data_IF_792550721970
#
_entry.id   IF_792550721970
#
_cell.length_a   1.000
_cell.length_b   1.000
_cell.length_c   1.000
_cell.angle_alpha   90.00
_cell.angle_beta   90.00
_cell.angle_gamma   90.00
#
_symmetry.space_group_name_H-M   'P 1'
#
loop_
_entity.id
_entity.type
_entity.pdbx_description
1 polymer ?
#
# COMPACT_ATOMS: atom_id res chain seq x y z
N UNK A 1 -7.43 21.01 -16.63
CA UNK A 1 -6.95 19.88 -15.86
C UNK A 1 -7.11 19.40 -14.67
N UNK A 2 -8.10 18.82 -13.90
CA UNK A 2 -8.45 18.35 -12.71
C UNK A 2 -6.77 17.98 -11.79
N UNK A 3 -6.84 19.12 -11.01
CA UNK A 3 -5.55 18.45 -9.88
C UNK A 3 -5.77 17.18 -9.40
N UNK A 4 -5.17 15.85 -9.71
CA UNK A 4 -4.72 14.89 -8.83
C UNK A 4 -4.31 15.35 -7.32
N UNK A 5 -5.40 14.65 -6.40
CA UNK A 5 -5.58 15.32 -5.00
C UNK A 5 -4.06 14.14 -3.89
N UNK A 6 -3.26 14.69 -4.65
CA UNK A 6 -1.60 14.41 -4.41
C UNK A 6 -1.06 15.28 -3.11
N UNK A 7 -1.52 14.28 -1.54
CA UNK A 7 -0.33 15.36 -1.15
C UNK A 7 0.80 15.10 -0.94
N UNK A 8 1.98 16.53 -0.36
CA UNK A 8 3.46 15.96 -0.72
C UNK A 8 3.87 16.33 1.37
N UNK A 9 4.17 15.69 1.50
CA UNK A 9 5.06 14.75 3.08
C UNK A 9 6.32 15.46 2.85
N UNK A 10 6.80 16.34 4.22
CA UNK A 10 7.95 17.08 4.07
C UNK A 10 8.76 16.38 5.33
N UNK A 11 9.20 15.67 5.03
CA UNK A 11 10.44 15.20 6.65
C UNK A 11 10.67 16.40 7.11
N UNK A 12 11.34 17.13 6.76
CA UNK A 12 11.82 18.72 7.72
C UNK A 12 10.96 19.23 8.65
N UNK A 13 9.83 19.18 8.17
CA UNK A 13 8.65 19.53 8.55
C UNK A 13 7.93 18.42 9.65
N UNK A 14 7.65 17.53 9.80
CA UNK A 14 7.52 16.12 10.70
C UNK A 14 6.47 15.82 10.15
N UNK A 15 6.18 15.85 9.04
CA UNK A 15 4.87 15.62 8.32
C UNK A 15 5.08 13.73 7.61
N UNK A 16 5.75 13.39 7.89
CA UNK A 16 6.65 11.58 7.84
C UNK A 16 5.31 11.06 8.25
N UNK A 17 5.00 9.24 7.75
CA UNK A 17 4.07 8.29 8.94
C UNK A 17 5.23 8.42 10.13
N UNK A 18 4.99 8.33 11.44
CA UNK A 18 5.83 7.92 12.37
C UNK A 18 6.98 7.03 12.24
N UNK A 19 6.46 6.11 11.73
CA UNK A 19 7.52 4.32 11.69
C UNK A 19 8.51 4.95 10.69
N UNK A 20 8.43 5.57 9.64
CA UNK A 20 9.21 5.93 8.61
C UNK A 20 10.12 7.23 8.72
N UNK A 21 9.51 8.15 9.72
CA UNK A 21 10.46 9.26 10.20
C UNK A 21 11.28 9.00 11.37
N UNK A 22 11.63 7.30 11.53
CA UNK A 22 12.30 6.80 12.26
C UNK A 22 13.51 6.25 11.76
N UNK A 23 13.15 6.04 10.58
CA UNK A 23 14.17 5.33 9.87
C UNK A 23 15.83 6.40 9.64
N UNK A 24 16.60 6.14 9.77
CA UNK A 24 18.15 7.02 9.29
C UNK A 24 17.52 7.46 7.77
N UNK A 25 17.67 6.37 7.11
CA UNK A 25 17.54 6.81 5.28
C UNK A 25 15.96 7.40 4.44
N UNK A 26 15.02 8.00 6.20
CA UNK A 26 13.48 8.34 5.40
C UNK A 26 14.11 9.42 4.40
N UNK A 27 12.66 9.09 3.37
CA UNK A 27 12.77 10.10 2.60
C UNK A 27 12.39 11.54 2.77
N UNK A 28 13.04 12.72 1.99
CA UNK A 28 13.00 13.79 2.65
C UNK A 28 11.31 14.39 1.69
N UNK A 29 11.02 13.95 1.31
CA UNK A 29 9.76 14.00 0.38
C UNK A 29 8.98 12.64 -0.12
N UNK A 30 7.51 12.52 0.82
CA UNK A 30 7.08 11.88 0.65
C UNK A 30 5.19 12.11 -0.57
N UNK A 31 5.64 11.45 -1.39
CA UNK A 31 4.06 11.75 -1.94
C UNK A 31 2.89 10.64 -2.06
N UNK A 32 2.05 11.41 -1.39
CA UNK A 32 0.70 10.15 -1.34
C UNK A 32 -0.73 10.65 -2.00
N UNK A 33 -1.33 9.79 -2.26
CA UNK A 33 -2.20 9.82 -3.56
C UNK A 33 -3.37 8.75 -2.31
N UNK A 34 -4.30 9.40 -1.77
CA UNK A 34 -5.57 9.16 -0.89
C UNK A 34 -5.14 9.71 0.90
N UNK A 35 -5.99 8.51 1.72
CA UNK A 35 -5.69 8.74 2.78
C UNK A 35 -5.77 7.33 3.53
N UNK A 36 -5.22 7.29 5.08
CA UNK A 36 -4.88 6.41 5.59
C UNK A 36 -5.33 6.48 6.87
N UNK A 37 -5.52 5.61 7.59
CA UNK A 37 -5.30 5.28 9.06
C UNK A 37 -3.75 5.18 9.84
N UNK A 38 -3.62 6.57 10.14
CA UNK A 38 -1.85 6.08 10.84
C UNK A 38 -1.56 5.50 12.30
N UNK A 39 -2.58 5.06 12.99
CA UNK A 39 -2.91 4.43 13.97
C UNK A 39 -3.27 2.95 14.19
N UNK A 40 -3.26 2.54 12.66
CA UNK A 40 -3.22 1.05 12.92
C UNK A 40 -2.20 0.50 12.43
N UNK A 41 -1.70 -1.10 12.96
CA UNK A 41 -0.64 -1.48 13.03
C UNK A 41 -0.30 -1.58 11.33
N UNK A 42 0.97 -1.60 11.31
CA UNK A 42 1.38 -1.95 9.55
C UNK A 42 2.06 -3.07 9.77
N UNK A 43 1.19 -3.87 8.42
CA UNK A 43 2.26 -5.48 7.97
C UNK A 43 2.80 -4.63 7.16
N UNK A 44 4.15 -5.50 6.67
CA UNK A 44 4.31 -5.97 4.99
C UNK A 44 4.12 -7.38 4.41
N UNK A 45 3.51 -7.01 3.09
CA UNK A 45 3.51 -8.30 2.54
C UNK A 45 4.35 -7.97 1.15
N UNK A 46 5.37 -8.41 1.20
CA UNK A 46 6.07 -8.73 -0.21
C UNK A 46 6.68 -10.00 -0.59
N UNK A 47 6.82 -10.08 -2.17
CA UNK A 47 7.35 -11.33 -2.29
C UNK A 47 7.57 -11.73 -4.29
N UNK A 48 7.40 -12.91 -4.70
CA UNK A 48 7.96 -13.02 -5.76
C UNK A 48 6.81 -12.67 -6.82
N UNK A 49 7.00 -12.22 -7.83
CA UNK A 49 6.31 -12.04 -9.54
C UNK A 49 5.62 -13.25 -9.78
N UNK A 50 6.56 -14.27 -9.43
CA UNK A 50 6.25 -15.54 -10.14
C UNK A 50 5.74 -16.34 -8.68
N UNK A 51 4.27 -15.90 -8.57
CA UNK A 51 4.21 -17.19 -6.96
C UNK A 51 3.52 -18.13 -7.36
N UNK A 52 3.54 -19.17 -6.48
CA UNK A 52 2.53 -20.60 -6.67
C UNK A 52 1.54 -20.06 -6.18
N UNK A 53 0.82 -21.18 -6.32
CA UNK A 53 -0.83 -22.09 -6.38
C UNK A 53 -0.32 -21.50 -4.00
N UNK A 54 0.52 -22.34 -3.83
CA UNK A 54 0.35 -22.34 -2.14
C UNK A 54 0.79 -20.91 -1.50
N UNK A 55 1.29 -20.10 -2.25
CA UNK A 55 1.89 -18.94 -1.75
C UNK A 55 0.66 -18.07 -1.71
N UNK A 56 -0.22 -18.01 -3.10
CA UNK A 56 -1.22 -17.47 -2.94
C UNK A 56 -2.25 -17.16 -2.06
N UNK A 57 -2.34 -19.07 -1.70
CA UNK A 57 -3.45 -19.29 -0.71
C UNK A 57 -3.21 -18.73 0.91
N UNK A 58 -1.79 -19.30 0.75
CA UNK A 58 -1.49 -18.66 2.33
C UNK A 58 -1.52 -17.12 2.38
N UNK A 59 -1.35 -16.35 1.57
CA UNK A 59 -1.72 -14.68 1.71
C UNK A 59 -3.23 -14.56 1.64
N UNK A 60 -4.29 -15.03 0.96
CA UNK A 60 -5.35 -15.30 1.10
C UNK A 60 -5.94 -15.76 2.66
N UNK A 61 -5.08 -16.85 3.27
CA UNK A 61 -5.65 -17.21 4.65
C UNK A 61 -5.05 -16.32 5.62
N UNK A 62 -3.91 -15.53 5.29
CA UNK A 62 -3.26 -14.50 6.29
C UNK A 62 -3.72 -13.46 6.28
N UNK A 63 -4.56 -12.63 5.04
CA UNK A 63 -5.62 -11.57 5.08
C UNK A 63 -7.08 -11.90 6.23
N UNK A 64 -7.65 -13.40 5.98
CA UNK A 64 -8.70 -13.41 6.72
C UNK A 64 -8.65 -13.35 7.81
N UNK A 65 -7.18 -13.92 8.51
CA UNK A 65 -7.37 -13.94 10.14
C UNK A 65 -6.83 -12.06 10.61
N UNK A 66 -5.94 -11.77 9.68
CA UNK A 66 -5.59 -10.06 10.09
C UNK A 66 -7.03 -9.47 9.78
N UNK A 67 -7.66 -9.40 9.20
CA UNK A 67 -9.37 -8.95 8.83
C UNK A 67 -9.18 -8.51 10.29
N UNK A 68 -10.19 -8.72 11.73
CA UNK A 68 -10.41 -8.19 12.34
C UNK A 68 -9.35 -7.36 13.91
N UNK A 69 -7.89 -7.47 12.83
CA UNK A 69 -6.88 -6.97 13.95
C UNK A 69 -6.56 -5.60 14.07
N UNK A 70 -7.02 -4.50 13.39
CA UNK A 70 -6.84 -3.44 13.37
C UNK A 70 -5.53 -3.21 12.05
N UNK A 71 -5.31 -4.36 11.28
CA UNK A 71 -4.20 -4.34 10.36
C UNK A 71 -4.36 -3.42 9.35
N UNK A 72 -3.20 -2.74 8.68
CA UNK A 72 -3.14 -2.36 7.56
C UNK A 72 -2.02 -2.96 6.85
N UNK A 73 -2.32 -4.20 5.30
CA UNK A 73 -1.25 -4.23 4.84
C UNK A 73 -0.43 -3.74 3.62
N UNK A 74 0.80 -3.54 3.93
CA UNK A 74 1.70 -2.68 2.96
C UNK A 74 2.23 -3.59 1.93
N UNK A 75 2.37 -3.32 0.52
CA UNK A 75 2.56 -4.17 -0.41
C UNK A 75 3.26 -3.17 -1.44
N UNK A 76 3.73 -3.16 -2.32
CA UNK A 76 4.01 -2.32 -3.59
C UNK A 76 3.83 -3.10 -4.91
N UNK A 77 2.41 -3.42 -4.89
CA UNK A 77 1.78 -3.38 -5.97
C UNK A 77 1.93 -3.90 -7.37
N UNK A 78 3.24 -4.32 -6.79
CA UNK A 78 3.99 -5.49 -7.91
C UNK A 78 3.40 -6.59 -8.66
N UNK A 79 3.40 -7.71 -9.89
CA UNK A 79 3.01 -8.88 -10.19
C UNK A 79 3.34 -9.77 -9.27
N UNK A 80 2.28 -10.82 -9.00
CA UNK A 80 2.43 -11.88 -7.78
C UNK A 80 2.01 -11.46 -6.52
N UNK A 81 3.13 -11.97 -6.00
CA UNK A 81 2.34 -11.54 -4.05
C UNK A 81 1.76 -10.52 -3.99
N UNK A 82 2.78 -9.33 -4.47
CA UNK A 82 2.04 -8.14 -4.35
C UNK A 82 0.37 -7.46 -4.21
N UNK A 83 0.47 -7.47 -5.12
CA UNK A 83 -1.22 -7.59 -5.88
C UNK A 83 -2.02 -8.45 -5.31
N UNK A 84 -1.34 -10.05 -4.67
CA UNK A 84 -2.21 -10.98 -4.09
C UNK A 84 -2.59 -10.76 -2.38
N UNK A 85 -1.82 -9.60 -2.06
CA UNK A 85 -1.78 -9.53 -0.56
C UNK A 85 -2.71 -8.19 -0.85
N UNK A 86 -2.69 -7.34 -1.84
CA UNK A 86 -3.67 -6.03 -1.86
C UNK A 86 -5.16 -6.70 -2.05
N UNK A 87 -5.38 -7.65 -3.27
CA UNK A 87 -6.30 -8.26 -3.12
C UNK A 87 -7.45 -9.12 -2.23
N UNK A 88 -6.40 -9.57 -1.72
CA UNK A 88 -6.35 -10.31 -0.73
C UNK A 88 -7.15 -9.54 0.73
N UNK A 89 -6.48 -8.36 0.91
CA UNK A 89 -6.81 -7.57 2.22
C UNK A 89 -8.33 -6.59 1.92
N UNK A 90 -8.19 -6.33 0.40
CA UNK A 90 -9.64 -5.48 -0.05
C UNK A 90 -10.75 -6.41 0.26
N UNK A 91 -10.36 -7.63 -0.51
CA UNK A 91 -11.68 -9.11 -0.45
C UNK A 91 -12.19 -9.19 1.12
N UNK A 92 -11.27 -9.00 1.75
CA UNK A 92 -11.70 -9.63 3.23
C UNK A 92 -12.32 -8.23 3.95
N UNK A 93 -12.15 -7.43 3.63
CA UNK A 93 -12.61 -6.12 3.81
C UNK A 93 -11.63 -5.29 4.75
N UNK A 94 -10.51 -5.30 4.79
CA UNK A 94 -9.10 -4.59 5.34
C UNK A 94 -8.71 -3.72 4.40
N UNK A 95 -7.85 -3.04 5.02
CA UNK A 95 -7.22 -1.93 4.23
C UNK A 95 -6.46 -1.89 3.69
N UNK A 96 -5.28 -1.78 3.02
CA UNK A 96 -4.42 -1.58 1.96
C UNK A 96 -3.35 -0.64 1.61
N UNK A 97 -2.15 -0.25 1.72
CA UNK A 97 -1.53 0.99 1.33
C UNK A 97 -0.64 0.20 0.55
N UNK A 98 -0.48 0.54 -0.91
CA UNK A 98 0.65 0.85 -1.65
C UNK A 98 2.01 1.53 -1.84
N UNK A 99 3.07 1.18 -1.43
CA UNK A 99 4.06 1.52 -1.92
C UNK A 99 4.91 1.58 -3.02
N UNK A 100 5.21 2.26 -4.17
CA UNK A 100 5.35 2.53 -5.48
C UNK A 100 7.16 2.92 -6.08
N UNK A 101 7.50 2.48 -6.65
CA UNK A 101 8.62 2.86 -7.36
C UNK A 101 8.72 3.90 -7.90
N UNK A 102 7.72 4.86 -8.87
CA UNK A 102 7.86 5.51 -9.75
C UNK A 102 6.25 6.33 -9.21
N UNK A 103 6.16 7.39 -9.67
CA UNK A 103 5.11 8.33 -8.80
C UNK A 103 3.82 8.04 -9.12
N UNK A 104 3.31 8.34 -8.04
CA UNK A 104 1.62 8.20 -7.46
C UNK A 104 0.76 8.66 -8.72
N UNK A 105 1.02 9.46 -9.33
CA UNK A 105 0.30 9.86 -10.20
C UNK A 105 -0.15 8.88 -11.32
N UNK A 106 0.97 7.41 -11.57
CA UNK A 106 0.18 6.73 -12.33
C UNK A 106 0.68 5.17 -11.87
N UNK A 107 -0.15 4.37 -12.09
CA UNK A 107 0.42 3.01 -11.25
C UNK A 107 0.56 2.08 -12.22
N UNK A 108 2.18 1.66 -12.09
CA UNK A 108 2.77 0.62 -12.64
C UNK A 108 2.66 -0.99 -11.80
N UNK A 109 2.70 -1.66 -12.45
CA UNK A 109 2.36 -2.17 -13.83
C UNK A 109 0.76 -1.80 -14.23
N UNK A 110 0.45 -1.33 -15.58
CA UNK A 110 -0.72 -0.66 -15.74
C UNK A 110 -1.91 -1.96 -15.86
N UNK A 111 -1.71 -2.92 -15.94
CA UNK A 111 -2.41 -3.82 -15.45
C UNK A 111 -3.12 -3.79 -13.72
N UNK A 112 -2.22 -2.90 -13.41
CA UNK A 112 -3.11 -2.92 -11.81
C UNK A 112 -3.81 -1.80 -11.43
N UNK A 113 -4.17 -0.69 -12.56
CA UNK A 113 -4.83 0.48 -12.86
C UNK A 113 -6.05 0.31 -11.53
N UNK A 114 -7.21 -1.07 -12.09
CA UNK A 114 -8.68 -1.11 -11.05
C UNK A 114 -7.83 -1.43 -9.84
N UNK A 115 -7.16 -2.47 -9.75
CA UNK A 115 -6.33 -2.20 -8.10
C UNK A 115 -6.46 -1.49 -7.39
N UNK A 116 -5.28 -0.46 -7.45
CA UNK A 116 -4.79 0.47 -7.21
C UNK A 116 -6.30 1.72 -7.25
N UNK A 117 -6.87 1.64 -7.93
CA UNK A 117 -8.13 2.37 -7.79
C UNK A 117 -8.98 1.45 -6.55
N UNK A 118 -8.88 0.79 -6.44
CA UNK A 118 -9.95 -0.11 -5.70
C UNK A 118 -9.06 0.44 -4.21
N UNK A 119 -8.03 -0.05 -4.05
CA UNK A 119 -6.93 0.46 -2.88
C UNK A 119 -7.72 1.92 -2.28
N UNK A 120 -7.60 2.66 -3.44
CA UNK A 120 -8.27 4.39 -2.86
C UNK A 120 -9.85 4.58 -2.42
N UNK A 121 -10.27 3.85 -3.48
CA UNK A 121 -11.68 3.76 -3.12
C UNK A 121 -12.05 3.57 -1.82
N UNK A 122 -10.98 2.13 -1.06
CA UNK A 122 -11.50 1.49 0.16
C UNK A 122 -10.32 1.51 1.07
N UNK A 123 -10.03 3.24 1.36
CA UNK A 123 -9.59 3.75 2.70
C UNK A 123 -8.10 3.68 2.23
N UNK A 124 -7.84 3.25 1.62
CA UNK A 124 -6.61 3.09 1.26
C UNK A 124 -5.13 4.30 0.55
N UNK A 125 -4.11 4.27 0.56
CA UNK A 125 -3.53 5.02 -0.05
C UNK A 125 -2.61 4.44 -0.94
N UNK A 126 -1.23 5.46 -1.80
CA UNK A 126 -0.73 4.89 -2.48
C UNK A 126 0.36 6.45 -2.19
N UNK A 127 1.42 6.06 -1.85
CA UNK A 127 3.08 6.12 -1.54
C UNK A 127 3.86 6.31 -2.53
N UNK A 128 4.74 7.10 -2.96
CA UNK A 128 6.27 7.06 -3.46
C UNK A 128 6.91 8.13 -2.60
N UNK A 129 8.27 8.04 -3.09
CA UNK A 129 8.91 9.13 -3.04
C UNK A 129 9.15 9.54 -4.20
#
# INVERSE_FOLDING_TARGET
MRKKNIKVRLRHQNQLPMLLSECPDAPAVLYQKGDFDEDLKLISIVGTRKMTAYGKKFIEELSEVLRDKNVLIVSGLALGIDSVAHRAALDSGGITLAVLANGVDKIYPRSHEALGQRILENNGAILSE
#
